data_IF_117338149793
#
_entry.id   IF_117338149793
#
_cell.length_a   1.000
_cell.length_b   1.000
_cell.length_c   1.000
_cell.angle_alpha   90.00
_cell.angle_beta   90.00
_cell.angle_gamma   90.00
#
_symmetry.space_group_name_H-M   'P 1'
#
loop_
_entity.id
_entity.type
_entity.pdbx_description
1 polymer ?
#
# COMPACT_ATOMS: atom_id res chain seq x y z
N UNK A 1 19.59 49.40 8.37
CA UNK A 1 19.02 48.38 8.00
C UNK A 1 19.15 47.42 9.45
N UNK A 2 17.61 46.86 9.97
CA UNK A 2 17.24 46.28 10.74
C UNK A 2 16.51 45.05 10.40
N UNK A 3 16.58 43.79 9.25
CA UNK A 3 15.89 43.12 8.95
C UNK A 3 16.36 41.93 9.02
N UNK A 4 17.39 41.84 9.77
CA UNK A 4 17.70 40.29 9.95
C UNK A 4 17.17 39.50 11.40
N UNK A 5 16.14 40.27 12.39
CA UNK A 5 15.28 39.34 12.75
C UNK A 5 14.34 38.52 12.59
N UNK A 6 13.36 39.47 11.22
CA UNK A 6 12.44 39.01 10.60
C UNK A 6 13.11 37.81 9.91
N UNK A 7 14.03 37.41 9.29
CA UNK A 7 14.55 36.70 7.76
C UNK A 7 14.98 35.56 9.31
N UNK A 8 15.05 35.43 10.34
CA UNK A 8 15.19 34.54 11.21
C UNK A 8 13.61 33.22 11.97
N UNK A 9 13.23 34.74 12.15
CA UNK A 9 11.67 34.17 12.51
C UNK A 9 11.25 33.39 11.05
N UNK A 10 10.83 33.55 10.36
CA UNK A 10 10.82 33.38 8.92
C UNK A 10 11.20 32.06 8.29
N UNK A 11 12.45 31.62 8.72
CA UNK A 11 13.67 30.10 8.71
C UNK A 11 12.87 29.75 9.46
N UNK A 12 12.29 29.82 10.42
CA UNK A 12 11.94 28.89 11.98
C UNK A 12 10.83 28.21 11.48
N UNK A 13 10.04 29.20 11.17
CA UNK A 13 8.57 28.76 10.29
C UNK A 13 8.31 27.77 9.61
N UNK A 14 9.53 28.45 8.54
CA UNK A 14 9.57 27.73 7.16
C UNK A 14 10.33 25.75 7.35
N UNK A 15 10.95 26.02 8.38
CA UNK A 15 11.39 24.84 8.86
C UNK A 15 10.14 23.52 9.74
N UNK A 16 9.63 24.46 10.74
CA UNK A 16 8.90 23.81 10.95
C UNK A 16 7.49 23.45 10.39
N UNK A 17 7.60 23.97 9.64
CA UNK A 17 6.37 23.79 8.39
C UNK A 17 6.31 22.59 7.81
N UNK A 18 7.60 22.78 6.95
CA UNK A 18 8.46 21.57 6.49
C UNK A 18 8.71 20.41 7.32
N UNK A 19 8.97 20.19 8.41
CA UNK A 19 8.77 19.22 9.13
C UNK A 19 7.89 18.89 9.16
N UNK A 20 6.34 19.66 9.67
CA UNK A 20 4.87 18.88 10.04
C UNK A 20 4.62 18.54 8.84
N UNK A 21 5.32 19.20 7.46
CA UNK A 21 3.94 18.63 6.30
C UNK A 21 5.07 17.43 5.60
N UNK A 22 6.41 17.21 6.10
CA UNK A 22 7.01 16.15 6.20
C UNK A 22 6.78 15.11 6.60
N UNK A 23 6.48 14.84 8.00
CA UNK A 23 5.78 13.99 9.02
C UNK A 23 4.25 13.64 8.20
N UNK A 24 3.76 14.48 8.29
CA UNK A 24 2.45 13.91 7.91
C UNK A 24 2.36 12.92 6.74
N UNK A 25 3.35 13.69 5.37
CA UNK A 25 2.97 12.69 4.30
C UNK A 25 3.90 11.73 4.28
N UNK A 26 4.86 11.22 5.30
CA UNK A 26 5.50 10.03 5.46
C UNK A 26 4.79 8.96 6.06
N UNK A 27 3.84 9.00 7.41
CA UNK A 27 3.02 8.83 7.81
C UNK A 27 2.05 8.02 7.22
N UNK A 28 1.49 9.12 6.43
CA UNK A 28 0.24 8.86 5.33
C UNK A 28 0.73 8.02 4.31
N UNK A 29 2.13 7.86 3.77
CA UNK A 29 2.55 7.15 2.94
C UNK A 29 2.65 5.54 3.55
N UNK A 30 3.41 5.55 4.91
CA UNK A 30 3.86 4.72 5.57
C UNK A 30 2.19 3.44 5.96
N UNK A 31 1.69 4.26 6.29
CA UNK A 31 0.34 3.92 6.37
C UNK A 31 -0.45 3.11 4.95
N UNK A 32 -0.62 3.61 3.94
CA UNK A 32 -0.89 3.02 2.64
C UNK A 32 -0.01 2.04 2.26
N UNK A 33 1.26 1.99 2.21
CA UNK A 33 2.14 1.20 1.78
C UNK A 33 2.24 -0.18 2.80
N UNK A 34 2.39 0.20 4.21
CA UNK A 34 1.73 -0.91 4.93
C UNK A 34 -0.02 -1.45 5.10
N UNK A 35 -0.64 -0.79 4.93
CA UNK A 35 -1.94 -1.53 4.29
C UNK A 35 -2.11 -2.71 3.26
N UNK A 36 -1.19 -1.81 1.92
CA UNK A 36 -1.16 -2.37 0.98
C UNK A 36 -0.26 -4.08 0.98
N UNK A 37 0.79 -3.80 1.52
CA UNK A 37 1.41 -4.80 1.45
C UNK A 37 1.26 -5.79 2.61
N UNK A 38 0.42 -5.65 3.58
CA UNK A 38 0.20 -6.69 4.70
C UNK A 38 -1.73 -7.22 3.50
N UNK A 39 -2.00 -6.47 3.24
CA UNK A 39 -3.18 -7.32 2.67
C UNK A 39 -2.67 -8.42 1.44
N UNK A 40 -1.84 -7.91 0.98
CA UNK A 40 -1.40 -8.80 -0.31
C UNK A 40 -0.48 -9.85 0.38
N UNK A 41 0.16 -9.74 1.34
CA UNK A 41 0.84 -10.93 2.12
C UNK A 41 0.00 -11.71 2.50
N UNK A 42 -1.29 -11.25 3.10
CA UNK A 42 -2.04 -12.23 3.97
C UNK A 42 -2.47 -12.61 3.39
N UNK A 43 -3.34 -12.38 1.62
CA UNK A 43 -3.88 -13.31 0.72
C UNK A 43 -3.15 -14.41 -0.26
N UNK A 44 -1.77 -13.54 -0.91
CA UNK A 44 -0.83 -14.56 -1.05
C UNK A 44 -0.98 -15.99 -0.13
N UNK A 45 -0.92 -15.91 1.14
CA UNK A 45 -1.15 -16.92 2.23
C UNK A 45 -2.08 -18.20 1.95
N UNK A 46 -2.96 -17.12 2.12
CA UNK A 46 -4.67 -17.99 1.86
C UNK A 46 -4.68 -18.97 0.88
N UNK A 47 -4.10 -18.17 -0.08
CA UNK A 47 -4.71 -18.79 -1.46
C UNK A 47 -3.15 -19.80 -1.81
N UNK A 48 -1.96 -19.72 -1.36
CA UNK A 48 -1.30 -20.53 -0.83
C UNK A 48 -1.79 -22.06 0.05
N UNK A 49 -2.32 -21.45 0.38
CA UNK A 49 -3.31 -22.42 2.11
C UNK A 49 -4.08 -23.13 1.24
N UNK A 50 -4.72 -22.75 0.27
CA UNK A 50 -6.18 -22.94 -0.23
C UNK A 50 -5.48 -23.89 -1.84
N UNK A 51 -4.76 -23.61 -2.15
CA UNK A 51 -4.79 -23.82 -3.50
C UNK A 51 -2.72 -24.39 -3.97
N UNK A 52 -2.51 -24.63 -3.03
CA UNK A 52 -1.20 -25.29 -2.85
C UNK A 52 0.05 -24.04 -3.21
N UNK A 53 1.36 -24.29 -4.44
CA UNK A 53 2.29 -23.70 -5.08
C UNK A 53 1.47 -22.72 -6.13
N UNK A 54 1.48 -21.06 -5.18
CA UNK A 54 0.81 -19.83 -6.92
C UNK A 54 1.79 -19.49 -7.73
N UNK A 55 1.98 -19.71 -8.93
CA UNK A 55 2.74 -19.22 -9.71
C UNK A 55 3.48 -17.66 -9.64
N UNK A 56 4.70 -17.55 -9.67
CA UNK A 56 5.06 -16.30 -8.78
C UNK A 56 4.85 -15.09 -10.18
N UNK A 57 4.37 -15.04 -11.19
CA UNK A 57 3.86 -13.97 -11.80
C UNK A 57 2.27 -13.63 -11.18
N UNK A 58 1.42 -14.27 -10.84
CA UNK A 58 0.43 -13.88 -10.01
C UNK A 58 0.57 -13.36 -8.84
N UNK A 59 1.68 -14.00 -7.74
CA UNK A 59 2.11 -13.37 -6.54
C UNK A 59 2.59 -11.97 -7.34
N UNK A 60 3.56 -11.75 -8.06
CA UNK A 60 3.71 -10.34 -8.69
C UNK A 60 2.57 -9.77 -8.74
N UNK A 61 1.62 -10.11 -9.65
CA UNK A 61 0.21 -9.22 -10.09
C UNK A 61 -0.20 -9.12 -8.74
N UNK A 62 -0.60 -9.66 -7.45
CA UNK A 62 -1.37 -9.43 -6.54
C UNK A 62 -0.78 -8.29 -5.43
N UNK A 63 0.85 -8.21 -5.45
CA UNK A 63 1.15 -7.48 -4.80
C UNK A 63 1.63 -5.94 -5.16
N UNK A 64 0.84 -6.29 -6.62
CA UNK A 64 0.87 -4.62 -7.26
C UNK A 64 -0.44 -3.97 -7.31
N UNK A 65 -1.37 -4.92 -6.83
CA UNK A 65 -3.02 -4.67 -7.11
C UNK A 65 -3.12 -3.52 -5.80
N UNK A 66 -3.79 -2.55 -5.75
CA UNK A 66 -4.21 -1.65 -5.09
C UNK A 66 -5.06 -1.99 -4.21
N UNK A 67 -5.10 -1.10 -3.13
CA UNK A 67 -6.09 -1.81 -1.59
C UNK A 67 -7.55 -2.53 -2.36
N UNK A 68 -8.01 -1.44 -3.02
CA UNK A 68 -9.02 -1.62 -2.84
C UNK A 68 -9.42 -3.14 -3.82
N UNK A 69 -8.92 -3.25 -4.48
CA UNK A 69 -8.83 -4.98 -5.13
C UNK A 69 -8.57 -5.70 -4.85
N UNK A 70 -7.48 -5.77 -3.31
CA UNK A 70 -6.96 -6.71 -2.86
C UNK A 70 -7.92 -6.99 -1.35
N UNK A 71 -8.66 -6.11 -1.25
CA UNK A 71 -10.04 -6.12 -0.64
C UNK A 71 -11.33 -7.22 -1.41
N UNK A 72 -11.53 -6.19 -2.65
CA UNK A 72 -11.91 -7.53 -3.32
C UNK A 72 -11.63 -8.97 -3.70
N UNK A 73 -10.58 -9.24 -3.84
CA UNK A 73 -9.88 -10.20 -4.12
C UNK A 73 -10.58 -11.16 -2.72
N UNK A 74 -10.10 -10.14 -1.54
CA UNK A 74 -10.29 -11.51 -0.56
C UNK A 74 -11.61 -11.83 -0.12
N UNK A 75 -12.85 -11.16 -0.51
CA UNK A 75 -14.02 -11.50 -0.82
C UNK A 75 -13.95 -12.71 -2.50
N UNK A 76 -14.12 -12.41 -3.22
CA UNK A 76 -13.91 -13.04 -4.30
C UNK A 76 -13.43 -14.35 -4.31
N UNK A 77 -12.04 -14.47 -3.33
CA UNK A 77 -11.61 -15.97 -3.09
C UNK A 77 -12.58 -16.85 -2.44
N UNK A 78 -13.11 -16.73 -1.64
CA UNK A 78 -13.95 -17.55 -0.45
C UNK A 78 -14.37 -18.45 -1.85
N UNK A 79 -15.12 -17.77 -3.10
CA UNK A 79 -15.99 -18.24 -4.25
C UNK A 79 -14.85 -19.13 -5.40
N UNK A 80 -13.69 -18.97 -5.16
CA UNK A 80 -12.57 -19.58 -6.33
C UNK A 80 -12.80 -21.19 -6.18
N UNK A 81 -12.66 -21.79 -6.82
CA UNK A 81 -12.80 -23.28 -6.95
C UNK A 81 -11.67 -24.06 -7.05
N UNK A 82 -10.93 -23.11 -8.33
CA UNK A 82 -9.39 -23.49 -8.94
C UNK A 82 -8.50 -22.38 -9.00
N UNK A 83 -6.99 -22.43 -9.18
CA UNK A 83 -6.25 -21.08 -9.81
C UNK A 83 -6.49 -20.88 -11.00
N UNK A 84 -7.79 -20.90 -11.94
CA UNK A 84 -8.33 -20.77 -13.19
C UNK A 84 -9.33 -19.68 -12.53
N UNK A 85 -9.49 -19.55 -11.49
CA UNK A 85 -10.22 -18.69 -11.16
C UNK A 85 -10.17 -17.48 -10.56
N UNK A 86 -8.72 -17.45 -10.16
CA UNK A 86 -8.07 -16.37 -9.64
C UNK A 86 -7.46 -15.88 -10.95
N UNK A 87 -7.05 -16.16 -11.73
CA UNK A 87 -6.46 -16.12 -12.70
C UNK A 87 -7.53 -14.92 -14.00
N UNK A 88 -8.24 -15.96 -14.10
CA UNK A 88 -9.29 -15.24 -14.78
C UNK A 88 -9.78 -13.94 -13.86
N UNK A 89 -9.95 -13.71 -12.62
CA UNK A 89 -10.41 -12.51 -11.87
C UNK A 89 -9.11 -11.30 -11.78
N UNK A 90 -8.06 -11.84 -11.70
CA UNK A 90 -7.02 -10.89 -11.97
C UNK A 90 -6.53 -10.26 -12.97
N UNK A 91 -7.45 -10.93 -14.32
CA UNK A 91 -7.46 -10.09 -15.67
C UNK A 91 -8.43 -9.24 -16.39
N UNK A 92 -9.78 -9.44 -15.04
CA UNK A 92 -10.74 -9.29 -15.51
C UNK A 92 -11.15 -7.38 -14.72
#
# INVERSE_FOLDING_TARGET
MRLAPLYQQDREQAVQEGLTRGLQQGVQQGIQQGRQQGEAYLLIRLLQRRFGEIPQNLEEIIRSLPVERLEDLGLALLDFDTLTDLDNWLHS
#
